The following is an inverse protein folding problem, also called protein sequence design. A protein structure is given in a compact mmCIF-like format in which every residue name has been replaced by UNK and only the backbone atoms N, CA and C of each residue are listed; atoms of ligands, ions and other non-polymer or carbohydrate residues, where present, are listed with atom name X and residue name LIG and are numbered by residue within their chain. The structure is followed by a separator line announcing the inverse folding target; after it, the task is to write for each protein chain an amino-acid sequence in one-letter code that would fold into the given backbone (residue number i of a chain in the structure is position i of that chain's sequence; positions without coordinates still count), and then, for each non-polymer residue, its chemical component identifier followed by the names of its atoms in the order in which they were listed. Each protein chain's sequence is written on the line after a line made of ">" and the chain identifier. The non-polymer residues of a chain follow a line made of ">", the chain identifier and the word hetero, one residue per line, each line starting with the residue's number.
data_IF_499826791655
#
_entry.id   IF_499826791655
#
_cell.length_a   1.000
_cell.length_b   1.000
_cell.length_c   1.000
_cell.angle_alpha   90.00
_cell.angle_beta   90.00
_cell.angle_gamma   90.00
#
_symmetry.space_group_name_H-M   'P 1'
#
loop_
_entity.id
_entity.type
_entity.pdbx_description
1 polymer ?
#
# COMPACT_ATOMS: atom_id res chain seq x y z
N UNK A 1 3.33 -18.10 11.06
CA UNK A 1 3.65 -18.01 9.19
C UNK A 1 3.08 -18.67 7.96
N UNK A 2 3.21 -19.76 8.05
CA UNK A 2 3.50 -21.05 7.17
C UNK A 2 1.20 -20.79 6.74
N UNK A 3 0.57 -21.28 8.00
CA UNK A 3 -0.47 -21.00 7.46
C UNK A 3 -1.16 -19.90 7.09
N UNK A 4 -0.71 -18.77 7.39
CA UNK A 4 -1.17 -17.96 6.19
C UNK A 4 -1.21 -17.79 4.60
N UNK A 5 0.33 -18.40 4.61
CA UNK A 5 0.08 -18.22 3.25
C UNK A 5 -0.69 -19.51 2.86
N UNK A 6 -0.55 -20.55 3.10
CA UNK A 6 -1.81 -21.98 2.78
C UNK A 6 -3.33 -21.76 2.73
N UNK A 7 -3.91 -21.00 3.77
CA UNK A 7 -4.46 -20.58 4.00
C UNK A 7 -5.15 -19.27 2.32
N UNK A 8 -4.22 -18.67 2.46
CA UNK A 8 -4.58 -17.60 1.35
C UNK A 8 -4.91 -18.58 -0.42
N UNK A 9 -4.50 -19.25 -0.29
CA UNK A 9 -4.96 -20.44 -1.60
C UNK A 9 -6.13 -20.79 -2.04
N UNK A 10 -6.78 -21.28 -0.72
CA UNK A 10 -8.14 -21.45 -1.06
C UNK A 10 -9.44 -20.24 -0.65
N UNK A 11 -8.37 -19.17 -0.61
CA UNK A 11 -9.27 -18.01 -1.04
C UNK A 11 -10.03 -17.71 -2.25
N UNK A 12 -11.79 -16.87 -2.73
CA UNK A 12 -11.63 -17.10 -3.64
C UNK A 12 -11.41 -15.52 -4.45
N UNK A 13 -10.94 -14.31 -3.65
CA UNK A 13 -10.36 -13.24 -3.81
C UNK A 13 -8.82 -13.14 -2.55
N UNK A 14 -7.73 -13.92 -3.47
CA UNK A 14 -6.49 -14.04 -2.35
C UNK A 14 -6.13 -12.47 -2.84
N UNK A 15 -5.44 -12.14 -1.88
CA UNK A 15 -4.53 -10.75 -1.52
C UNK A 15 -3.37 -11.07 -2.67
N UNK A 16 -3.53 -9.27 -3.34
CA UNK A 16 -1.79 -9.66 -3.79
C UNK A 16 -0.50 -9.32 -3.17
N UNK A 17 -0.49 -8.93 -1.52
CA UNK A 17 0.31 -9.34 -1.04
C UNK A 17 -0.39 -9.60 0.86
N UNK A 18 0.47 -10.37 1.12
CA UNK A 18 -0.04 -10.99 2.68
C UNK A 18 1.43 -10.31 3.19
N UNK A 19 1.14 -9.75 4.39
CA UNK A 19 3.01 -8.94 5.34
C UNK A 19 2.52 -9.97 6.43
N UNK A 20 4.00 -10.56 6.93
CA UNK A 20 3.91 -11.55 7.74
C UNK A 20 4.76 -11.18 8.88
N UNK A 21 4.47 -10.98 9.97
CA UNK A 21 5.03 -9.83 11.36
C UNK A 21 5.03 -8.91 11.52
N UNK A 22 4.90 -8.24 12.84
CA UNK A 22 4.78 -6.89 13.31
C UNK A 22 6.01 -6.03 12.31
N UNK A 23 7.28 -6.35 12.20
CA UNK A 23 8.14 -5.52 12.04
C UNK A 23 8.40 -5.56 10.67
N UNK A 24 7.52 -5.81 9.92
CA UNK A 24 7.67 -6.29 8.45
C UNK A 24 6.02 -5.38 8.16
N UNK A 25 5.25 -5.31 9.03
CA UNK A 25 3.69 -4.51 8.98
C UNK A 25 4.60 -2.98 9.25
N UNK A 26 5.00 -2.84 10.70
CA UNK A 26 5.59 -1.09 10.50
C UNK A 26 6.53 -0.76 9.78
N UNK A 27 7.31 -1.52 9.14
CA UNK A 27 8.58 -1.07 7.80
C UNK A 27 7.65 -0.92 6.91
N UNK A 28 6.93 -1.41 6.39
CA UNK A 28 5.94 -1.08 5.53
C UNK A 28 5.00 -0.24 5.53
N UNK A 29 4.63 0.05 6.85
CA UNK A 29 3.51 1.31 6.71
C UNK A 29 4.17 2.49 6.92
N UNK A 30 5.70 2.70 7.50
CA UNK A 30 5.95 3.88 7.80
C UNK A 30 6.57 4.54 5.86
N UNK A 31 7.11 3.38 5.47
CA UNK A 31 7.51 3.62 4.49
C UNK A 31 6.46 4.06 3.11
N UNK A 32 4.72 3.63 3.43
CA UNK A 32 3.71 3.76 2.55
C UNK A 32 3.26 5.21 3.11
N UNK A 33 3.34 5.74 4.20
CA UNK A 33 2.70 6.86 5.05
C UNK A 33 3.95 8.36 4.25
N UNK A 34 5.09 7.41 4.50
CA UNK A 34 6.14 8.89 4.25
C UNK A 34 5.57 9.20 3.27
N UNK A 35 5.82 7.92 1.99
CA UNK A 35 5.91 8.18 0.27
C UNK A 35 4.16 9.19 -0.14
N UNK A 36 3.32 9.03 1.33
CA UNK A 36 1.58 9.39 0.53
C UNK A 36 1.97 10.75 1.44
N UNK A 37 2.84 11.14 1.99
CA UNK A 37 2.94 12.45 2.64
C UNK A 37 3.65 13.34 1.49
N UNK A 38 4.97 12.92 0.99
CA UNK A 38 5.56 13.23 -0.41
C UNK A 38 4.84 13.73 -1.33
N UNK A 39 3.52 12.25 -1.33
CA UNK A 39 2.44 13.21 -2.57
C UNK A 39 1.72 13.84 -2.80
N UNK A 40 0.88 14.35 -1.39
CA UNK A 40 0.15 15.26 -0.73
C UNK A 40 0.47 16.72 -0.72
N UNK A 41 1.92 16.49 -0.62
CA UNK A 41 2.53 17.98 -0.18
C UNK A 41 2.74 18.81 -2.03
N UNK A 42 2.58 17.46 -2.72
CA UNK A 42 2.91 18.20 -4.62
C UNK A 42 1.16 18.21 -4.69
N UNK A 43 -0.10 18.02 -4.28
CA UNK A 43 -1.10 18.16 -4.91
C UNK A 43 -1.47 19.25 -5.74
N UNK A 44 -1.18 20.53 -4.98
CA UNK A 44 -1.91 21.91 -5.72
C UNK A 44 -1.39 21.51 -6.82
N UNK A 45 -0.13 21.20 -7.27
CA UNK A 45 1.26 21.26 -8.66
C UNK A 45 0.54 20.30 -9.25
N UNK A 46 0.55 18.97 -8.82
CA UNK A 46 -0.18 17.81 -9.69
C UNK A 46 -1.50 17.88 -10.17
N UNK A 47 -2.32 18.47 -9.64
CA UNK A 47 -3.74 19.20 -10.66
C UNK A 47 -3.76 20.36 -11.16
N UNK A 48 -2.53 21.59 -11.06
CA UNK A 48 -2.75 22.69 -12.09
C UNK A 48 -2.66 21.73 -13.11
N UNK A 49 -2.18 20.74 -13.34
CA UNK A 49 -1.70 20.02 -14.97
C UNK A 49 -2.84 19.45 -15.61
N UNK A 50 -4.12 19.37 -15.09
CA UNK A 50 -5.36 18.41 -15.55
C UNK A 50 -5.59 19.52 -16.83
N UNK A 51 -5.90 18.90 -17.46
CA UNK A 51 -6.58 19.57 -18.84
C UNK A 51 -8.16 19.72 -18.58
N UNK A 52 -8.74 21.18 -18.58
CA UNK A 52 -10.21 21.65 -18.51
C UNK A 52 -10.65 21.42 -19.72
N UNK A 53 -11.60 20.35 -20.56
CA UNK A 53 -12.01 20.42 -21.52
C UNK A 53 -13.01 21.14 -21.45
#
# INVERSE_FOLDING_TARGET
>A
MVKAIINSVDQQEAPKRITLGSDAYDSIHQALSDHLKELEAQKRLAFSTDFTV
#
